data_IF_378371794100
#
_entry.id   IF_378371794100
#
_cell.length_a   1.000
_cell.length_b   1.000
_cell.length_c   1.000
_cell.angle_alpha   90.00
_cell.angle_beta   90.00
_cell.angle_gamma   90.00
#
_symmetry.space_group_name_H-M   'P 1'
#
loop_
_entity.id
_entity.type
_entity.pdbx_description
1 polymer ?
#
# COMPACT_ATOMS: atom_id res chain seq x y z
N UNK A 1 9.08 -38.69 23.06
CA UNK A 1 7.87 -37.68 22.89
C UNK A 1 7.56 -38.02 21.84
N UNK A 2 6.13 -37.79 22.01
CA UNK A 2 5.22 -38.01 21.01
C UNK A 2 5.38 -37.33 19.47
N UNK A 3 5.22 -37.95 18.73
CA UNK A 3 5.91 -37.09 16.96
C UNK A 3 4.65 -36.75 16.56
N UNK A 4 4.35 -35.45 17.22
CA UNK A 4 2.84 -34.46 16.25
C UNK A 4 3.10 -33.60 15.42
N UNK A 5 4.22 -33.12 14.60
CA UNK A 5 4.83 -32.36 13.90
C UNK A 5 4.87 -33.37 12.27
N UNK A 6 3.27 -32.99 11.58
CA UNK A 6 3.13 -33.47 10.47
C UNK A 6 4.00 -32.13 9.59
N UNK A 7 4.51 -31.89 8.20
CA UNK A 7 4.84 -31.32 7.20
C UNK A 7 3.46 -29.74 7.58
N UNK A 8 4.24 -28.63 8.03
CA UNK A 8 3.17 -27.72 7.62
C UNK A 8 2.27 -27.45 6.41
N UNK A 9 1.21 -27.50 6.92
CA UNK A 9 0.20 -27.63 5.78
C UNK A 9 -0.36 -26.14 5.50
N UNK A 10 -0.13 -25.71 4.15
CA UNK A 10 -0.71 -24.46 3.85
C UNK A 10 -2.29 -24.29 3.67
N UNK A 11 -2.97 -25.30 3.97
CA UNK A 11 -4.51 -25.54 4.00
C UNK A 11 -5.30 -25.61 5.72
N UNK A 12 -5.96 -24.34 6.30
CA UNK A 12 -6.44 -24.30 7.09
C UNK A 12 -7.93 -25.08 6.92
N UNK A 13 -8.50 -25.63 7.72
CA UNK A 13 -10.10 -25.78 7.55
C UNK A 13 -10.41 -25.74 9.34
N UNK A 14 -11.77 -25.03 8.92
CA UNK A 14 -12.73 -24.04 9.80
C UNK A 14 -13.82 -24.02 9.93
N UNK A 15 -14.88 -24.05 11.02
CA UNK A 15 -15.96 -23.85 11.06
C UNK A 15 -16.33 -22.67 12.16
N UNK A 16 -17.12 -21.96 11.89
CA UNK A 16 -17.82 -21.15 12.74
C UNK A 16 -19.21 -21.70 12.58
N UNK A 17 -19.83 -21.53 14.19
CA UNK A 17 -20.98 -21.78 14.38
C UNK A 17 -21.97 -20.63 15.38
N UNK A 18 -23.08 -19.95 15.01
CA UNK A 18 -23.73 -18.89 15.40
C UNK A 18 -24.03 -19.04 16.53
N UNK A 19 -24.61 -20.57 16.97
CA UNK A 19 -25.66 -20.65 18.29
C UNK A 19 -26.61 -20.25 17.60
N UNK A 20 -27.58 -19.68 18.80
CA UNK A 20 -29.02 -19.36 19.14
C UNK A 20 -29.41 -18.46 18.03
N UNK A 21 -28.53 -17.69 17.04
CA UNK A 21 -28.40 -16.61 16.27
C UNK A 21 -27.65 -16.67 15.16
N UNK A 22 -28.04 -15.83 14.09
CA UNK A 22 -27.78 -16.16 12.24
C UNK A 22 -26.83 -14.39 12.26
N UNK A 23 -25.89 -14.83 11.30
CA UNK A 23 -24.92 -13.97 10.87
C UNK A 23 -25.43 -13.71 9.52
N UNK A 24 -26.38 -12.77 9.16
CA UNK A 24 -26.93 -12.03 8.06
C UNK A 24 -28.05 -13.82 7.06
N UNK A 25 -28.73 -14.43 7.84
CA UNK A 25 -29.69 -15.29 7.64
C UNK A 25 -28.86 -16.39 7.79
N UNK A 26 -27.16 -16.66 8.09
CA UNK A 26 -26.27 -18.08 7.88
C UNK A 26 -26.16 -18.31 9.29
N UNK A 27 -26.20 -19.76 9.83
CA UNK A 27 -26.38 -20.22 11.28
C UNK A 27 -24.53 -20.42 11.11
N UNK A 28 -23.89 -21.21 9.95
CA UNK A 28 -23.00 -22.15 9.97
C UNK A 28 -21.80 -21.60 8.77
N UNK A 29 -20.80 -21.06 9.04
CA UNK A 29 -19.67 -21.03 7.57
C UNK A 29 -18.62 -22.15 7.84
N UNK A 30 -18.41 -22.89 7.47
CA UNK A 30 -17.16 -23.74 6.79
C UNK A 30 -16.22 -22.46 5.78
N UNK A 31 -14.87 -23.23 6.28
CA UNK A 31 -14.16 -22.40 5.48
C UNK A 31 -12.72 -23.98 5.40
N UNK A 32 -12.36 -23.03 3.74
CA UNK A 32 -11.15 -24.29 3.36
C UNK A 32 -10.13 -22.94 2.73
N UNK A 33 -9.01 -22.32 3.56
CA UNK A 33 -7.83 -21.57 3.02
C UNK A 33 -6.71 -21.80 2.56
N UNK A 34 -6.24 -21.38 1.69
CA UNK A 34 -5.02 -21.69 1.11
C UNK A 34 -3.72 -20.96 1.41
N UNK A 35 -2.91 -20.90 2.16
CA UNK A 35 -2.16 -19.66 1.99
C UNK A 35 -1.26 -19.76 1.22
N UNK A 36 -0.35 -18.38 0.90
CA UNK A 36 0.63 -18.62 0.40
C UNK A 36 1.93 -19.04 1.15
N UNK A 37 2.86 -18.96 0.35
CA UNK A 37 4.34 -19.77 0.74
C UNK A 37 4.58 -19.16 1.94
N UNK A 38 4.78 -17.42 2.00
CA UNK A 38 5.12 -16.95 3.12
C UNK A 38 3.92 -16.65 4.10
N UNK A 39 2.36 -17.61 4.05
CA UNK A 39 1.72 -17.41 4.76
C UNK A 39 1.21 -15.56 5.02
N UNK A 40 1.48 -15.16 4.19
CA UNK A 40 0.87 -13.44 4.24
C UNK A 40 -0.14 -13.01 3.52
N UNK A 41 -0.84 -13.77 2.26
CA UNK A 41 -2.14 -13.97 2.22
C UNK A 41 -2.96 -15.29 1.88
N UNK A 42 -4.21 -14.97 1.69
CA UNK A 42 -4.98 -16.25 1.42
C UNK A 42 -5.13 -16.22 -0.03
N UNK A 43 -4.30 -16.92 -0.62
CA UNK A 43 -4.78 -17.37 -2.74
C UNK A 43 -5.68 -18.41 -2.65
N UNK A 44 -6.20 -19.03 -2.20
CA UNK A 44 -7.55 -19.94 -2.61
C UNK A 44 -8.14 -20.87 -1.15
N UNK A 45 -8.83 -21.55 -1.79
CA UNK A 45 -10.18 -22.28 -1.01
C UNK A 45 -11.37 -21.58 -1.16
N UNK A 46 -12.39 -21.29 -0.67
CA UNK A 46 -13.44 -21.08 -0.41
C UNK A 46 -13.90 -21.19 1.35
N UNK A 47 -15.07 -19.94 1.46
CA UNK A 47 -16.29 -19.83 2.41
C UNK A 47 -17.24 -20.26 1.92
N UNK A 48 -18.36 -21.15 2.83
CA UNK A 48 -19.23 -22.24 2.47
C UNK A 48 -20.34 -21.73 3.38
N UNK A 49 -21.21 -20.85 3.45
CA UNK A 49 -22.29 -20.46 4.40
C UNK A 49 -23.69 -21.29 4.22
N UNK A 50 -24.04 -21.62 5.46
CA UNK A 50 -25.13 -22.86 5.30
C UNK A 50 -26.40 -21.57 6.15
N UNK A 51 -27.49 -22.16 6.14
CA UNK A 51 -28.75 -21.68 6.74
C UNK A 51 -28.82 -22.84 8.21
N UNK A 52 -29.60 -22.30 8.93
CA UNK A 52 -30.26 -23.06 10.37
C UNK A 52 -30.53 -24.65 10.05
N UNK A 53 -31.43 -24.69 8.39
CA UNK A 53 -31.70 -25.66 8.11
C UNK A 53 -30.65 -26.85 7.64
N UNK A 54 -29.39 -26.18 7.61
CA UNK A 54 -28.52 -26.66 7.13
C UNK A 54 -28.12 -26.60 5.61
N UNK A 55 -29.31 -25.49 4.39
CA UNK A 55 -28.92 -25.60 3.32
C UNK A 55 -28.17 -24.95 2.90
N UNK A 56 -26.93 -24.90 1.88
CA UNK A 56 -25.67 -23.75 1.15
C UNK A 56 -26.56 -22.89 0.73
N UNK A 57 -26.56 -21.94 1.31
CA UNK A 57 -26.91 -20.66 0.89
C UNK A 57 -25.64 -20.06 -0.06
N UNK A 58 -24.13 -20.29 0.17
CA UNK A 58 -23.66 -19.02 -0.29
C UNK A 58 -22.21 -19.46 -0.08
N UNK A 59 -21.69 -19.81 -1.69
CA UNK A 59 -19.90 -19.80 -1.82
C UNK A 59 -19.06 -18.68 -1.87
N UNK A 60 -18.12 -18.51 -1.50
CA UNK A 60 -17.17 -17.45 -1.70
C UNK A 60 -15.55 -17.75 -1.58
N UNK A 61 -15.19 -17.93 -3.04
CA UNK A 61 -13.91 -18.16 -3.19
C UNK A 61 -13.16 -17.29 -3.11
N UNK A 62 -11.36 -17.99 -2.72
CA UNK A 62 -10.75 -16.60 -2.26
C UNK A 62 -9.83 -16.93 -3.94
N UNK A 63 -9.00 -15.95 -3.71
CA UNK A 63 -9.14 -14.51 -3.27
C UNK A 63 -10.06 -13.86 -4.46
N UNK A 64 -10.95 -13.74 -4.96
CA UNK A 64 -11.83 -13.48 -5.99
C UNK A 64 -12.60 -12.51 -5.26
N UNK A 65 -13.72 -13.59 -4.91
CA UNK A 65 -14.77 -12.70 -3.68
C UNK A 65 -14.12 -12.41 -2.28
N UNK A 66 -12.97 -12.75 -1.57
CA UNK A 66 -13.06 -12.30 -0.56
C UNK A 66 -11.32 -12.39 -0.78
N UNK A 67 -10.88 -11.67 -0.19
CA UNK A 67 -9.46 -10.64 -0.12
C UNK A 67 -9.08 -10.87 1.29
N UNK A 68 -7.32 -11.52 1.38
CA UNK A 68 -6.88 -11.37 2.83
C UNK A 68 -5.68 -11.16 3.01
N UNK A 69 -5.11 -10.06 3.49
CA UNK A 69 -3.48 -10.12 3.83
C UNK A 69 -3.21 -10.30 5.27
N UNK A 70 -2.10 -10.24 5.41
CA UNK A 70 -1.39 -10.15 6.78
C UNK A 70 -1.11 -8.63 7.05
N UNK A 71 -2.11 -8.29 7.77
CA UNK A 71 -1.33 -6.62 8.70
C UNK A 71 0.01 -6.78 9.20
N UNK A 72 0.55 -6.03 8.66
CA UNK A 72 2.20 -6.03 9.39
C UNK A 72 2.30 -4.65 10.12
N UNK A 73 2.46 -4.59 11.40
CA UNK A 73 2.34 -3.94 12.32
C UNK A 73 3.97 -3.27 11.77
N UNK A 74 3.71 -1.47 11.86
CA UNK A 74 5.16 -0.55 11.51
C UNK A 74 5.36 -0.13 12.52
N UNK A 75 6.67 0.45 12.78
CA UNK A 75 6.65 1.13 14.20
C UNK A 75 7.91 2.19 13.63
N UNK A 76 8.53 2.48 12.82
CA UNK A 76 9.49 3.21 11.92
C UNK A 76 8.86 3.43 10.53
N UNK A 77 9.46 4.88 10.49
CA UNK A 77 8.85 5.51 8.84
C UNK A 77 10.50 4.72 8.02
N UNK A 78 11.07 4.07 8.64
CA UNK A 78 12.02 3.44 7.47
C UNK A 78 12.26 2.22 7.05
N UNK A 79 12.16 2.01 5.76
CA UNK A 79 11.69 1.21 4.99
C UNK A 79 10.58 1.28 4.13
N UNK A 80 9.92 2.04 4.40
CA UNK A 80 8.64 2.16 4.08
C UNK A 80 7.56 3.20 2.77
N UNK A 81 7.08 2.87 1.99
CA UNK A 81 6.89 3.85 0.62
C UNK A 81 5.14 4.26 0.95
N UNK A 82 5.16 5.30 0.81
CA UNK A 82 4.49 6.37 0.62
C UNK A 82 3.53 6.95 -0.94
N UNK A 83 2.56 5.86 -1.38
CA UNK A 83 1.98 6.52 -2.71
C UNK A 83 0.82 7.60 -2.65
N UNK A 84 0.52 8.39 -3.50
CA UNK A 84 -0.62 9.13 -4.38
C UNK A 84 -1.45 8.48 -4.97
N UNK A 85 -2.53 8.34 -5.06
CA UNK A 85 -3.53 7.43 -6.40
C UNK A 85 -2.97 6.19 -6.16
N UNK A 86 -2.75 5.20 -5.36
CA UNK A 86 -2.45 4.23 -5.20
C UNK A 86 -1.12 3.48 -6.10
N UNK A 87 0.07 4.24 -6.73
CA UNK A 87 0.58 4.26 -7.54
C UNK A 87 2.10 4.44 -7.17
N UNK A 88 2.46 3.83 -7.39
CA UNK A 88 4.46 3.59 -7.20
C UNK A 88 4.81 4.41 -8.26
N UNK A 89 6.03 5.99 -7.75
CA UNK A 89 6.67 6.12 -8.98
C UNK A 89 5.41 7.80 -9.65
N UNK A 90 4.33 7.82 -8.65
CA UNK A 90 3.98 9.09 -8.93
C UNK A 90 4.15 9.95 -8.12
N UNK A 91 5.35 10.72 -8.10
CA UNK A 91 5.45 11.43 -6.80
C UNK A 91 5.75 10.27 -5.57
N UNK A 92 5.95 9.09 -5.83
CA UNK A 92 5.73 8.58 -4.21
C UNK A 92 6.90 8.64 -3.72
N UNK A 93 6.67 9.08 -2.14
CA UNK A 93 7.39 9.15 -1.12
C UNK A 93 8.42 7.86 -1.03
N UNK A 94 9.60 7.30 -0.80
CA UNK A 94 10.26 6.29 -0.24
C UNK A 94 11.42 6.81 0.89
N UNK A 95 11.45 5.70 2.01
CA UNK A 95 12.23 6.44 3.27
C UNK A 95 12.69 4.90 3.42
N UNK A 96 13.92 4.63 2.82
CA UNK A 96 14.51 3.45 2.54
C UNK A 96 15.65 3.48 3.70
N UNK A 97 16.37 4.29 3.99
CA UNK A 97 17.05 4.59 5.43
C UNK A 97 17.10 6.00 5.88
N UNK A 98 17.87 6.15 6.76
CA UNK A 98 18.19 8.00 7.63
C UNK A 98 18.40 8.69 6.77
N UNK A 99 19.69 7.98 5.64
CA UNK A 99 20.63 9.02 4.76
C UNK A 99 20.04 8.54 3.27
N UNK A 100 18.92 7.65 3.28
CA UNK A 100 18.68 6.95 2.23
C UNK A 100 16.49 7.72 1.93
N UNK A 101 16.55 9.12 1.82
CA UNK A 101 14.81 9.62 1.39
C UNK A 101 15.29 10.02 0.09
N UNK A 102 13.94 9.78 -0.85
CA UNK A 102 13.93 10.21 -2.33
C UNK A 102 12.36 10.43 -2.72
N UNK A 103 11.87 10.86 -3.49
CA UNK A 103 10.88 11.21 -4.81
C UNK A 103 11.13 10.64 -5.29
N UNK A 104 10.23 9.22 -6.05
CA UNK A 104 10.51 8.62 -7.10
C UNK A 104 9.16 9.33 -7.94
N UNK A 105 9.31 9.91 -9.14
CA UNK A 105 8.88 10.06 -10.69
C UNK A 105 8.86 8.75 -11.68
N UNK A 106 9.27 7.61 -11.45
CA UNK A 106 9.32 6.60 -12.37
C UNK A 106 8.09 6.76 -13.27
N UNK A 107 6.94 7.02 -13.09
CA UNK A 107 5.23 6.92 -13.52
C UNK A 107 4.93 8.04 -13.32
N UNK A 108 5.69 9.08 -13.55
CA UNK A 108 4.78 10.57 -13.67
C UNK A 108 4.49 10.51 -15.28
N UNK A 109 3.52 11.49 -15.09
CA UNK A 109 2.80 11.49 -16.70
C UNK A 109 3.64 12.89 -17.27
N UNK A 110 3.33 12.31 -18.24
CA UNK A 110 4.34 13.12 -19.99
C UNK A 110 4.19 14.84 -19.41
N UNK A 111 3.11 15.24 -19.18
CA UNK A 111 2.86 16.18 -18.69
C UNK A 111 3.33 16.99 -17.85
N UNK A 112 3.99 16.32 -16.86
CA UNK A 112 5.10 16.95 -15.78
C UNK A 112 6.29 16.98 -16.23
N UNK A 113 6.91 17.99 -16.34
CA UNK A 113 8.31 18.74 -17.12
C UNK A 113 8.57 19.83 -16.30
N UNK A 114 9.90 19.78 -16.25
CA UNK A 114 10.76 20.85 -15.93
C UNK A 114 10.71 22.05 -16.80
N UNK A 115 11.25 22.97 -16.21
CA UNK A 115 11.68 24.33 -17.27
C UNK A 115 12.04 24.10 -18.74
N UNK A 116 12.98 23.54 -18.76
CA UNK A 116 13.79 22.85 -19.83
C UNK A 116 12.48 21.86 -21.14
N UNK A 117 11.92 21.67 -20.52
CA UNK A 117 10.25 20.46 -21.13
C UNK A 117 10.91 19.21 -20.77
N UNK A 118 11.97 19.11 -20.41
CA UNK A 118 12.40 17.99 -20.04
C UNK A 118 11.52 16.75 -18.61
N UNK A 119 11.28 15.71 -18.39
CA UNK A 119 10.93 14.97 -17.72
C UNK A 119 11.63 15.08 -16.14
N UNK A 120 10.54 14.83 -15.22
CA UNK A 120 11.76 14.66 -13.79
C UNK A 120 12.62 13.62 -14.01
N UNK A 121 13.65 13.82 -13.54
CA UNK A 121 14.30 12.35 -12.90
C UNK A 121 13.57 11.58 -12.09
N UNK A 122 13.71 10.08 -12.62
CA UNK A 122 13.20 8.79 -12.06
C UNK A 122 13.21 9.04 -10.52
N UNK A 123 14.15 9.59 -10.00
CA UNK A 123 14.53 9.30 -8.37
C UNK A 123 15.50 10.80 -8.28
N UNK A 124 14.53 11.62 -7.20
CA UNK A 124 14.78 12.92 -6.41
C UNK A 124 15.09 12.74 -5.30
N UNK A 125 16.49 12.61 -4.72
CA UNK A 125 16.70 12.05 -3.31
C UNK A 125 16.08 14.00 -2.41
N UNK A 126 16.04 13.79 -0.60
CA UNK A 126 15.71 14.95 -0.09
C UNK A 126 17.37 15.51 0.28
N UNK A 127 17.45 16.21 0.12
CA UNK A 127 19.01 16.80 0.76
C UNK A 127 18.22 17.04 2.54
N UNK A 128 19.20 16.89 3.47
CA UNK A 128 19.16 16.52 4.82
C UNK A 128 17.87 16.13 5.25
N UNK A 129 17.85 15.25 5.15
CA UNK A 129 16.80 14.30 5.56
C UNK A 129 16.60 13.85 7.16
N UNK A 130 15.17 14.34 8.02
CA UNK A 130 15.62 14.22 9.13
C UNK A 130 14.13 13.95 9.95
N UNK A 131 14.31 12.82 10.84
CA UNK A 131 12.72 11.92 11.28
C UNK A 131 13.01 12.10 12.84
N UNK A 132 11.94 12.79 13.18
CA UNK A 132 11.86 12.69 15.23
C UNK A 132 10.22 11.68 14.90
N UNK A 133 11.06 10.35 15.43
CA UNK A 133 9.65 9.29 15.88
C UNK A 133 8.85 9.97 17.26
N UNK A 134 9.50 11.07 18.04
CA UNK A 134 8.02 11.11 18.75
C UNK A 134 6.84 11.68 18.34
N UNK A 135 7.11 13.11 17.30
CA UNK A 135 6.37 13.25 16.44
C UNK A 135 5.95 12.78 15.46
N UNK A 136 6.52 11.57 14.84
CA UNK A 136 6.76 11.06 13.72
C UNK A 136 6.73 11.99 12.39
N UNK A 137 7.37 13.11 12.32
CA UNK A 137 7.52 14.04 11.53
C UNK A 137 9.13 13.99 10.74
N UNK A 138 8.43 13.47 9.39
CA UNK A 138 10.21 13.48 8.42
C UNK A 138 9.78 15.50 7.96
N UNK A 139 11.37 15.49 8.00
CA UNK A 139 11.69 16.91 7.61
C UNK A 139 12.96 16.71 6.32
N UNK A 140 12.33 17.27 5.15
CA UNK A 140 13.97 17.44 3.92
C UNK A 140 13.40 18.27 3.40
N UNK A 141 14.43 18.39 2.31
CA UNK A 141 14.54 19.28 1.10
C UNK A 141 14.51 18.59 0.06
N UNK A 142 13.78 19.56 -1.29
CA UNK A 142 14.69 18.85 -2.82
C UNK A 142 14.95 19.90 -3.39
N UNK A 143 16.23 20.34 -3.58
CA UNK A 143 16.74 21.38 -4.26
C UNK A 143 16.33 20.70 -5.91
N UNK A 144 15.37 21.34 -6.95
CA UNK A 144 15.71 21.41 -8.48
C UNK A 144 16.52 22.51 -9.35
N UNK A 145 17.28 23.37 -8.77
CA UNK A 145 18.48 23.59 -8.91
C UNK A 145 17.89 24.56 -10.34
N UNK A 146 18.84 24.96 -11.10
CA UNK A 146 18.47 25.86 -12.53
C UNK A 146 17.39 25.24 -13.41
N UNK A 147 17.41 24.41 -13.01
CA UNK A 147 15.62 23.16 -13.97
C UNK A 147 14.43 23.20 -13.33
N UNK A 148 14.01 24.16 -12.71
CA UNK A 148 13.04 24.35 -11.89
C UNK A 148 11.73 23.13 -12.16
N UNK A 149 10.83 22.93 -11.48
CA UNK A 149 10.04 22.01 -11.61
C UNK A 149 8.52 22.24 -10.52
N UNK A 150 7.40 22.49 -12.01
CA UNK A 150 6.42 22.99 -11.38
C UNK A 150 6.78 24.89 -10.89
N UNK A 151 7.94 25.19 -11.77
CA UNK A 151 8.33 26.95 -11.51
C UNK A 151 9.47 26.73 -10.35
N UNK A 152 9.38 26.11 -9.47
CA UNK A 152 10.02 26.71 -8.29
C UNK A 152 11.28 25.64 -8.35
N UNK A 153 12.57 26.57 -7.69
CA UNK A 153 13.82 25.70 -7.20
C UNK A 153 13.72 24.69 -6.26
N UNK A 154 12.98 25.60 -5.31
CA UNK A 154 13.80 24.31 -3.74
C UNK A 154 11.81 24.28 -3.34
N UNK A 155 11.68 22.37 -3.15
CA UNK A 155 10.79 22.32 -2.27
C UNK A 155 11.15 21.75 -0.67
N UNK A 156 10.44 22.46 0.47
CA UNK A 156 11.03 22.15 0.97
C UNK A 156 9.62 21.24 2.22
N UNK A 157 10.21 20.15 2.79
CA UNK A 157 9.03 19.01 3.58
C UNK A 157 9.29 19.19 4.51
N UNK A 158 7.75 18.89 5.15
CA UNK A 158 7.21 18.58 6.72
C UNK A 158 6.36 17.50 6.48
N UNK A 159 6.51 16.72 6.31
CA UNK A 159 5.90 15.46 6.57
C UNK A 159 5.19 14.35 8.23
N UNK A 160 4.18 14.54 8.74
CA UNK A 160 3.23 13.38 9.94
C UNK A 160 2.75 12.36 9.80
N UNK A 161 3.38 11.35 10.27
CA UNK A 161 2.76 10.05 9.86
C UNK A 161 1.55 9.94 10.51
N UNK A 162 0.97 8.90 10.40
CA UNK A 162 -0.05 8.63 11.49
C UNK A 162 0.63 7.56 12.14
N UNK A 163 -0.41 7.76 13.69
CA UNK A 163 0.48 6.15 14.40
C UNK A 163 0.70 5.29 13.98
N UNK A 164 -0.22 4.27 13.41
CA UNK A 164 -0.05 2.99 12.57
C UNK A 164 0.93 3.31 11.15
N UNK A 165 1.46 4.48 10.90
CA UNK A 165 2.46 4.41 9.61
C UNK A 165 1.41 4.19 8.71
N UNK A 166 0.20 4.26 8.21
CA UNK A 166 -0.40 3.35 7.02
C UNK A 166 -0.61 4.62 6.30
N UNK A 167 -1.00 5.82 6.69
CA UNK A 167 -1.01 7.10 5.46
C UNK A 167 0.24 8.24 6.07
N UNK A 168 0.05 9.03 5.70
CA UNK A 168 0.56 10.31 6.18
C UNK A 168 -0.64 11.51 6.37
N UNK A 169 -0.82 11.88 7.63
CA UNK A 169 -1.51 12.43 8.21
C UNK A 169 -1.22 13.92 8.20
N UNK A 170 -0.82 14.30 8.00
CA UNK A 170 -0.81 15.77 7.51
C UNK A 170 1.14 16.37 7.68
N UNK A 171 0.81 17.79 7.62
CA UNK A 171 2.22 18.40 7.45
C UNK A 171 2.32 19.68 6.10
N UNK A 172 3.39 19.81 5.68
CA UNK A 172 2.98 20.89 4.38
C UNK A 172 4.46 20.72 3.43
N UNK A 173 4.28 21.21 2.52
CA UNK A 173 5.01 21.20 1.27
C UNK A 173 4.95 22.70 1.21
N UNK A 174 6.57 23.59 1.26
CA UNK A 174 6.34 24.80 0.75
C UNK A 174 7.63 25.00 -0.32
N UNK A 175 6.69 25.74 -1.02
CA UNK A 175 8.32 25.59 -2.71
C UNK A 175 8.51 27.15 -2.64
N UNK A 176 9.73 27.25 -3.41
CA UNK A 176 10.30 28.29 -3.19
C UNK A 176 10.83 28.81 -4.63
N UNK A 177 10.59 29.77 -5.34
CA UNK A 177 11.13 29.90 -6.86
C UNK A 177 12.33 30.44 -6.57
N UNK A 178 12.87 31.15 -7.89
CA UNK A 178 14.47 31.24 -8.15
C UNK A 178 14.97 32.81 -7.19
N UNK A 179 13.80 33.25 -6.56
CA UNK A 179 14.08 34.62 -6.03
C UNK A 179 13.92 34.50 -4.73
N UNK A 180 13.30 33.42 -4.30
CA UNK A 180 13.44 32.96 -3.22
C UNK A 180 11.85 33.45 -2.40
N UNK A 181 10.87 33.79 -3.85
CA UNK A 181 9.87 33.94 -2.88
C UNK A 181 8.98 32.35 -2.81
N UNK A 182 7.90 32.76 -1.94
CA UNK A 182 7.32 31.31 -1.32
C UNK A 182 5.90 31.38 -2.04
N UNK A 183 5.88 30.31 -2.12
CA UNK A 183 4.47 29.59 -3.01
C UNK A 183 3.05 29.55 -1.79
N UNK A 184 1.79 29.25 -1.77
CA UNK A 184 1.04 29.26 -0.95
C UNK A 184 1.30 28.08 -0.94
N UNK A 185 1.23 26.76 0.33
CA UNK A 185 1.86 26.20 0.97
C UNK A 185 0.79 25.23 0.71
N UNK A 186 1.11 24.10 0.10
CA UNK A 186 0.39 22.80 0.11
C UNK A 186 0.64 21.38 1.21
N UNK A 187 -0.91 21.33 1.90
CA UNK A 187 -1.29 20.96 2.99
C UNK A 187 -1.45 19.05 2.62
N UNK A 188 -0.77 18.55 3.49
CA UNK A 188 -1.05 16.87 3.31
C UNK A 188 -2.02 17.04 4.37
N UNK A 189 -3.00 15.50 3.74
CA UNK A 189 -4.66 15.86 4.32
C UNK A 189 -5.55 16.27 4.05
N UNK A 190 -5.39 17.64 3.04
CA UNK A 190 -6.36 18.62 2.56
C UNK A 190 -5.84 18.64 0.73
N UNK A 191 -4.83 18.77 0.33
CA UNK A 191 -4.32 18.66 -1.01
C UNK A 191 -3.96 17.58 -1.29
N UNK A 192 -3.09 16.59 -0.93
CA UNK A 192 -2.48 15.76 -1.03
C UNK A 192 -2.95 14.25 -0.06
N UNK A 193 -3.28 13.31 -0.56
CA UNK A 193 -2.99 12.44 -0.11
C UNK A 193 -2.59 10.95 -0.32
N UNK A 194 -1.28 10.78 1.00
CA UNK A 194 -1.15 9.59 0.40
C UNK A 194 -0.76 8.16 1.65
N UNK A 195 -1.29 6.84 1.09
CA UNK A 195 -1.14 5.91 1.84
C UNK A 195 0.06 4.95 1.37
N UNK A 196 0.28 4.52 2.77
CA UNK A 196 1.29 3.35 2.91
C UNK A 196 1.51 1.67 1.86
N UNK A 197 2.16 1.92 0.95
CA UNK A 197 2.54 0.81 0.37
C UNK A 197 2.24 -0.78 1.25
N UNK A 198 1.49 -1.37 1.40
CA UNK A 198 1.51 -2.61 1.87
C UNK A 198 1.90 -4.10 0.81
N UNK A 199 3.14 -4.74 0.61
CA UNK A 199 3.46 -5.36 -0.19
C UNK A 199 3.03 -6.26 -0.49
N UNK A 200 2.29 -7.17 0.64
CA UNK A 200 1.18 -8.22 0.68
C UNK A 200 0.00 -7.82 -0.01
N UNK A 201 -0.68 -6.77 -0.37
CA UNK A 201 -1.53 -6.29 -1.13
C UNK A 201 -1.34 -6.03 -2.67
N UNK A 202 0.10 -5.93 -2.93
CA UNK A 202 0.46 -6.04 -4.25
C UNK A 202 1.00 -7.18 -4.73
N UNK A 203 1.04 -8.02 -3.36
CA UNK A 203 1.24 -9.36 -3.99
C UNK A 203 -0.02 -10.22 -4.56
N UNK A 204 -1.14 -9.55 -4.17
CA UNK A 204 -2.63 -10.59 -4.03
C UNK A 204 -2.94 -9.82 -5.39
N UNK A 205 -2.94 -8.47 -5.92
CA UNK A 205 -3.32 -7.67 -6.84
C UNK A 205 -2.28 -8.71 -8.39
N UNK A 206 -0.63 -8.94 -7.87
CA UNK A 206 -0.03 -9.57 -8.74
C UNK A 206 -0.65 -11.34 -9.45
N UNK A 207 -1.24 -12.13 -7.91
CA UNK A 207 -2.34 -13.04 -8.42
C UNK A 207 -3.00 -12.80 -8.86
N UNK A 208 -4.04 -11.73 -8.98
CA UNK A 208 -5.89 -11.61 -9.20
C UNK A 208 -4.94 -11.95 -10.68
N UNK A 209 -4.24 -10.73 -11.12
CA UNK A 209 -4.19 -10.20 -12.57
C UNK A 209 -3.52 -11.70 -13.53
N UNK A 210 -2.86 -12.65 -12.61
CA UNK A 210 -2.16 -14.09 -13.36
C UNK A 210 -3.88 -14.96 -13.50
N UNK A 211 -4.54 -14.90 -12.02
CA UNK A 211 -5.63 -15.65 -12.19
C UNK A 211 -6.90 -15.33 -13.43
N UNK A 212 -6.84 -13.66 -14.01
CA UNK A 212 -7.41 -13.66 -14.81
C UNK A 212 -7.13 -13.60 -16.54
N UNK A 213 -5.80 -13.79 -16.57
CA UNK A 213 -4.59 -13.69 -17.63
C UNK A 213 -5.43 -15.35 -18.05
N UNK A 214 -4.75 -16.58 -17.20
CA UNK A 214 -4.80 -18.02 -17.42
C UNK A 214 -6.49 -18.24 -17.76
N UNK A 215 -7.67 -17.59 -17.06
CA UNK A 215 -9.03 -17.85 -17.63
C UNK A 215 -9.44 -17.09 -18.94
N UNK A 216 -8.67 -15.72 -19.39
CA UNK A 216 -8.87 -15.86 -20.66
C UNK A 216 -8.54 -16.52 -21.85
N UNK A 217 -7.25 -16.95 -21.72
CA UNK A 217 -6.33 -18.56 -22.22
C UNK A 217 -7.15 -19.41 -22.20
N UNK A 218 -8.07 -20.13 -21.42
CA UNK A 218 -9.20 -21.11 -21.25
C UNK A 218 -10.23 -20.88 -22.15
N UNK A 219 -10.58 -19.69 -21.94
CA UNK A 219 -12.20 -19.95 -22.37
C UNK A 219 -11.40 -19.01 -24.46
N UNK A 220 -10.63 -18.86 -24.01
CA UNK A 220 -10.48 -18.64 -25.87
C UNK A 220 -10.10 -19.74 -26.69
N UNK A 221 -9.31 -21.06 -25.78
CA UNK A 221 -8.91 -22.07 -26.65
C UNK A 221 -10.18 -23.13 -26.75
#
# INVERSE_FOLDING_TARGET
>A
APAWYGEPTRTFRGEIVWGESTFGGCARWEYEMVFSEAFCIICGGQMRAYSPEGELIKVNRFPENLRYWREVKVDSLWGQVYVQGGKRGLASYHFDSPGDAYVSYDAAPRSWQRADGSPPPGRKAFDDPQYDAASRTFRGTVDWGDNTFGGSRRWEYEIIFSESFNAVAGGTVRSFARDGTETAPIRFGEHLHYERVVEEREDMEVLLMAMHRERQELRGA
#
